data_IF_179612480530
#
_entry.id   IF_179612480530
#
_cell.length_a   1.000
_cell.length_b   1.000
_cell.length_c   1.000
_cell.angle_alpha   90.00
_cell.angle_beta   90.00
_cell.angle_gamma   90.00
#
_symmetry.space_group_name_H-M   'P 1'
#
loop_
_entity.id
_entity.type
_entity.pdbx_description
1 polymer ?
#
# COMPACT_ATOMS: atom_id res chain seq x y z
N UNK A 1 9.58 8.79 -18.86
CA UNK A 1 9.15 7.84 -19.74
C UNK A 1 7.60 8.05 -20.30
N UNK A 2 7.08 8.35 -21.56
CA UNK A 2 5.89 8.51 -21.51
C UNK A 2 4.94 7.32 -21.84
N UNK A 3 3.52 6.50 -21.77
CA UNK A 3 2.88 5.52 -22.67
C UNK A 3 1.40 6.56 -22.47
N UNK A 4 0.99 6.89 -23.93
CA UNK A 4 0.13 7.25 -24.25
C UNK A 4 -0.57 6.51 -25.30
N UNK A 5 -2.43 6.31 -25.06
CA UNK A 5 -3.15 5.96 -26.12
C UNK A 5 -2.12 4.67 -26.33
N UNK A 6 -1.72 3.56 -25.55
CA UNK A 6 -1.52 2.67 -26.02
C UNK A 6 -1.49 1.21 -25.02
N UNK A 7 -1.50 -0.22 -25.77
CA UNK A 7 -1.68 -1.10 -25.22
C UNK A 7 -0.79 -2.10 -25.13
N UNK A 8 -0.96 -3.12 -24.10
CA UNK A 8 -0.07 -4.84 -24.11
C UNK A 8 1.70 -4.48 -24.33
N UNK A 9 2.33 -2.92 -23.53
CA UNK A 9 3.71 -3.16 -23.50
C UNK A 9 4.19 -3.46 -22.21
N UNK A 10 5.11 -4.03 -22.34
CA UNK A 10 6.17 -4.50 -20.70
C UNK A 10 7.15 -3.22 -20.88
N UNK A 11 7.41 -2.71 -19.53
CA UNK A 11 8.40 -1.88 -19.39
C UNK A 11 9.06 -2.76 -18.35
N UNK A 12 10.02 -3.25 -18.23
CA UNK A 12 11.09 -3.88 -17.10
C UNK A 12 12.63 -3.59 -16.68
N UNK A 13 12.95 -3.94 -15.73
CA UNK A 13 14.59 -3.44 -15.87
C UNK A 13 15.21 -2.12 -16.04
N UNK A 14 14.59 -0.98 -15.51
CA UNK A 14 14.92 0.40 -16.10
C UNK A 14 15.22 0.60 -15.11
N UNK A 15 16.09 2.21 -14.90
CA UNK A 15 16.44 2.91 -14.03
C UNK A 15 15.96 4.14 -14.82
N UNK A 16 15.20 5.08 -13.50
CA UNK A 16 14.77 6.28 -14.07
C UNK A 16 14.58 7.59 -13.26
N UNK A 17 15.01 8.39 -14.09
CA UNK A 17 15.55 9.57 -12.96
C UNK A 17 17.02 9.44 -11.99
N UNK A 18 17.29 8.26 -11.96
CA UNK A 18 18.10 8.31 -11.35
C UNK A 18 19.89 8.12 -12.07
N UNK A 19 21.35 7.82 -11.70
CA UNK A 19 21.59 7.39 -12.70
C UNK A 19 22.07 5.76 -12.73
N UNK A 20 23.54 5.10 -13.48
CA UNK A 20 23.55 3.91 -13.64
C UNK A 20 23.86 3.38 -12.36
N UNK A 21 23.67 3.57 -11.23
CA UNK A 21 24.12 2.74 -9.80
C UNK A 21 23.00 3.18 -9.34
N UNK A 22 22.13 3.72 -10.02
CA UNK A 22 20.59 3.98 -8.96
C UNK A 22 20.64 4.91 -7.94
N UNK A 23 21.37 5.39 -7.53
CA UNK A 23 21.76 6.07 -6.15
C UNK A 23 22.14 7.88 -6.39
N UNK A 24 22.33 8.23 -7.55
CA UNK A 24 21.95 9.25 -7.77
C UNK A 24 20.72 10.24 -8.51
N UNK A 25 20.72 11.42 -8.14
CA UNK A 25 19.55 12.02 -9.07
C UNK A 25 19.98 12.91 -10.30
N UNK A 26 19.59 12.37 -11.42
CA UNK A 26 19.92 13.09 -13.22
C UNK A 26 18.80 14.80 -12.96
N UNK A 27 18.21 14.92 -12.48
CA UNK A 27 17.45 15.82 -13.20
C UNK A 27 16.14 15.58 -13.69
N UNK A 28 15.10 14.62 -13.25
CA UNK A 28 14.31 14.48 -13.88
C UNK A 28 12.99 15.55 -13.48
N UNK A 29 13.14 16.88 -14.23
CA UNK A 29 12.24 17.48 -13.61
C UNK A 29 10.28 16.81 -13.55
N UNK A 30 10.27 16.04 -13.52
CA UNK A 30 8.50 16.02 -13.80
C UNK A 30 8.29 14.30 -13.31
N UNK A 31 6.98 13.62 -13.87
CA UNK A 31 7.29 12.20 -13.92
C UNK A 31 8.33 11.52 -13.71
N UNK A 32 8.50 10.25 -13.16
CA UNK A 32 9.31 9.04 -13.72
C UNK A 32 8.78 8.47 -15.50
N UNK A 33 7.40 7.74 -14.91
CA UNK A 33 6.69 7.18 -15.29
C UNK A 33 5.79 7.81 -15.81
N UNK A 34 4.96 8.29 -17.37
CA UNK A 34 3.71 9.06 -17.05
C UNK A 34 2.95 8.17 -18.05
N UNK A 35 1.40 7.63 -17.57
CA UNK A 35 0.61 6.58 -18.37
C UNK A 35 -0.60 7.76 -18.87
N UNK A 36 -0.78 7.83 -19.56
CA UNK A 36 -1.75 8.94 -19.96
C UNK A 36 -2.74 8.82 -20.87
N UNK A 37 -4.23 9.34 -21.28
CA UNK A 37 -5.25 8.90 -22.18
C UNK A 37 -5.50 10.49 -21.81
N UNK A 38 -5.87 11.00 -23.35
CA UNK A 38 -6.13 12.16 -23.39
C UNK A 38 -7.97 12.11 -23.26
N UNK A 39 -8.39 13.02 -22.70
CA UNK A 39 -9.79 13.21 -22.45
C UNK A 39 -10.43 13.43 -23.63
N UNK A 40 -11.48 12.97 -24.12
CA UNK A 40 -12.56 12.67 -25.59
C UNK A 40 -11.79 11.55 -26.65
N UNK A 41 -11.00 10.58 -26.15
CA UNK A 41 -11.00 10.04 -27.76
C UNK A 41 -11.34 8.56 -27.35
N UNK A 42 -11.40 7.67 -28.15
CA UNK A 42 -11.99 6.19 -27.64
C UNK A 42 -10.52 5.00 -27.74
N UNK A 43 -9.17 5.64 -27.36
CA UNK A 43 -8.49 4.95 -27.28
C UNK A 43 -7.56 5.30 -25.79
N UNK A 44 -7.79 3.72 -25.30
CA UNK A 44 -7.18 3.76 -23.64
C UNK A 44 -5.81 3.24 -23.67
N UNK A 45 -5.34 3.93 -22.86
CA UNK A 45 -3.84 3.42 -22.44
C UNK A 45 -4.16 2.14 -20.87
N UNK A 46 -3.92 1.30 -21.28
CA UNK A 46 -4.65 -0.47 -20.62
C UNK A 46 -3.89 -1.22 -21.07
N UNK A 47 -4.02 -2.21 -20.42
CA UNK A 47 -3.22 -3.43 -20.06
C UNK A 47 -1.81 -3.12 -19.91
N UNK A 48 -1.08 -2.01 -19.71
CA UNK A 48 0.35 -2.20 -19.95
C UNK A 48 1.27 -3.25 -18.83
N UNK A 49 2.11 -3.45 -18.98
CA UNK A 49 3.12 -4.19 -17.48
C UNK A 49 4.10 -3.16 -17.56
N UNK A 50 4.00 -2.50 -16.05
CA UNK A 50 5.45 -1.78 -15.23
C UNK A 50 5.65 -2.80 -14.34
N UNK A 51 7.10 -3.17 -14.61
CA UNK A 51 7.95 -3.96 -14.01
C UNK A 51 7.57 -5.56 -14.80
N UNK A 52 7.80 -6.51 -13.78
CA UNK A 52 7.48 -8.00 -14.31
C UNK A 52 7.40 -9.21 -13.45
N UNK A 53 7.36 -10.23 -13.45
CA UNK A 53 7.23 -11.81 -12.74
C UNK A 53 7.61 -11.43 -11.80
N UNK A 54 9.23 -11.31 -11.59
CA UNK A 54 9.55 -11.30 -10.17
C UNK A 54 10.31 -9.58 -9.86
N UNK A 55 11.31 -9.85 -8.82
CA UNK A 55 11.88 -8.65 -8.40
C UNK A 55 13.16 -8.26 -9.25
N UNK A 56 13.71 -9.57 -10.26
CA UNK A 56 15.18 -8.84 -11.17
C UNK A 56 14.27 -8.32 -12.18
N UNK A 57 12.92 -8.01 -12.59
CA UNK A 57 12.00 -7.53 -13.51
C UNK A 57 11.96 -6.07 -13.26
N UNK A 58 12.04 -5.63 -11.60
CA UNK A 58 11.86 -4.42 -11.25
C UNK A 58 12.60 -3.37 -12.12
N UNK A 59 11.21 -2.44 -12.41
CA UNK A 59 11.89 -0.94 -12.21
C UNK A 59 12.71 -0.04 -11.36
N UNK A 60 13.76 0.79 -11.11
CA UNK A 60 13.95 1.92 -10.10
C UNK A 60 13.61 2.90 -10.91
N UNK A 61 12.48 3.60 -9.93
CA UNK A 61 11.90 4.97 -10.56
C UNK A 61 12.29 5.69 -9.22
N UNK A 62 13.33 6.39 -9.09
CA UNK A 62 13.50 7.38 -8.16
C UNK A 62 14.15 9.02 -8.44
N UNK A 63 14.47 9.57 -7.46
CA UNK A 63 15.12 11.02 -7.93
C UNK A 63 14.53 11.65 -9.33
N UNK A 64 13.16 11.82 -9.29
CA UNK A 64 12.71 12.53 -10.39
C UNK A 64 11.61 13.81 -9.22
N UNK A 65 11.47 14.68 -9.72
CA UNK A 65 11.09 16.32 -9.05
C UNK A 65 9.02 15.77 -8.80
N UNK A 66 8.79 15.32 -9.41
CA UNK A 66 7.28 15.12 -9.11
C UNK A 66 7.06 13.47 -8.81
N UNK A 67 6.05 13.31 -8.93
CA UNK A 67 5.82 11.67 -8.70
C UNK A 67 6.54 10.51 -9.60
N UNK A 68 6.97 9.66 -8.79
CA UNK A 68 7.66 8.77 -9.64
C UNK A 68 6.92 8.57 -10.62
N UNK A 69 5.97 7.69 -10.37
CA UNK A 69 4.79 6.87 -11.65
C UNK A 69 3.25 7.96 -11.11
N UNK A 70 3.06 8.37 -12.63
CA UNK A 70 1.73 9.55 -12.57
C UNK A 70 0.67 7.85 -13.56
N UNK A 71 -0.20 8.17 -13.28
CA UNK A 71 -1.71 7.84 -14.24
C UNK A 71 -2.84 8.85 -14.47
N UNK A 72 -2.85 9.54 -15.60
CA UNK A 72 -4.04 10.42 -15.67
C UNK A 72 -5.10 9.81 -16.60
N UNK A 73 -6.44 10.50 -16.50
CA UNK A 73 -7.74 9.99 -17.75
C UNK A 73 -8.26 9.28 -17.34
N UNK A 74 -9.71 9.03 -17.45
CA UNK A 74 -10.83 7.85 -17.53
C UNK A 74 -9.99 6.36 -18.30
N UNK A 75 -9.21 6.50 -19.43
CA UNK A 75 -9.09 5.83 -19.93
C UNK A 75 -7.93 5.16 -19.72
N UNK A 76 -6.99 5.62 -18.74
CA UNK A 76 -5.88 4.62 -18.78
C UNK A 76 -6.23 4.09 -17.03
N UNK A 77 -6.59 2.64 -17.39
CA UNK A 77 -7.26 1.41 -16.92
C UNK A 77 -6.57 0.48 -16.96
N UNK A 78 -6.61 -0.94 -16.29
CA UNK A 78 -6.70 -2.11 -16.16
C UNK A 78 -4.61 -2.40 -16.46
N UNK A 79 -4.16 -1.19 -16.02
CA UNK A 79 -2.55 -1.86 -15.99
C UNK A 79 -2.05 -2.25 -14.85
N UNK A 80 -1.08 -2.92 -14.91
CA UNK A 80 -0.55 -3.81 -13.71
C UNK A 80 1.21 -3.22 -13.70
N UNK A 81 1.25 -2.65 -12.38
CA UNK A 81 2.32 -2.61 -11.93
C UNK A 81 2.99 -3.30 -10.66
N UNK A 82 3.81 -3.98 -11.06
CA UNK A 82 4.35 -4.72 -9.63
C UNK A 82 5.62 -4.89 -9.91
N UNK A 83 6.61 -5.13 -8.93
CA UNK A 83 7.82 -5.50 -8.16
C UNK A 83 8.38 -4.52 -8.77
N UNK A 84 8.05 -3.39 -8.96
CA UNK A 84 8.79 -2.21 -8.97
C UNK A 84 9.50 -1.65 -7.37
N UNK A 85 10.23 -0.55 -7.88
CA UNK A 85 11.06 0.23 -7.06
C UNK A 85 10.89 1.63 -6.92
N UNK A 86 9.90 2.23 -6.24
CA UNK A 86 9.75 3.41 -6.30
C UNK A 86 10.03 4.60 -5.14
N UNK A 87 11.04 5.12 -5.16
CA UNK A 87 11.78 6.16 -4.41
C UNK A 87 12.78 5.23 -3.65
N UNK A 88 12.86 3.88 -3.70
CA UNK A 88 13.43 3.37 -2.72
C UNK A 88 15.17 3.57 -3.33
N UNK A 89 15.92 4.68 -2.68
CA UNK A 89 17.15 5.50 -3.21
C UNK A 89 17.21 6.55 -2.98
N UNK A 90 18.51 6.98 -2.65
CA UNK A 90 18.53 8.50 -2.21
C UNK A 90 18.98 9.38 -3.77
N UNK A 91 18.47 10.75 -3.95
CA UNK A 91 16.87 10.99 -2.90
C UNK A 91 15.78 10.35 -3.93
N UNK A 92 14.75 10.21 -3.17
CA UNK A 92 13.88 9.30 -3.34
C UNK A 92 12.93 10.33 -4.23
N UNK A 93 11.71 10.36 -4.79
CA UNK A 93 10.67 11.19 -5.33
C UNK A 93 10.55 12.46 -5.11
N UNK A 94 10.27 13.61 -5.11
CA UNK A 94 9.92 14.91 -4.98
C UNK A 94 8.67 15.42 -4.94
N UNK A 95 7.53 14.19 -4.97
CA UNK A 95 6.19 14.26 -4.51
C UNK A 95 5.79 12.62 -3.97
N UNK A 96 4.99 12.78 -4.57
CA UNK A 96 4.18 10.91 -4.19
C UNK A 96 5.26 9.72 -4.92
N UNK A 97 4.95 8.52 -4.62
CA UNK A 97 5.65 7.43 -5.10
C UNK A 97 4.75 7.37 -6.08
N UNK A 98 3.65 7.23 -6.17
CA UNK A 98 2.68 6.68 -7.65
C UNK A 98 1.17 7.74 -7.21
N UNK A 99 1.07 8.71 -8.28
CA UNK A 99 -0.57 9.57 -8.57
C UNK A 99 -1.43 8.83 -9.08
N UNK A 100 -2.30 8.78 -8.51
CA UNK A 100 -3.98 8.32 -10.14
C UNK A 100 -4.80 9.88 -10.21
N UNK A 101 -4.94 10.15 -10.80
CA UNK A 101 -5.88 11.49 -11.15
C UNK A 101 -6.63 11.17 -12.61
N UNK A 102 -7.51 12.12 -12.79
CA UNK A 102 -8.77 12.42 -13.47
C UNK A 102 -9.08 11.52 -13.90
N UNK A 103 -9.67 10.32 -13.28
CA UNK A 103 -10.52 9.35 -13.88
C UNK A 103 -9.41 7.74 -13.83
N UNK A 104 -8.04 7.81 -13.64
CA UNK A 104 -7.37 6.91 -13.91
C UNK A 104 -8.16 5.44 -12.92
N UNK A 105 -8.62 4.77 -13.38
CA UNK A 105 -9.37 3.55 -12.75
C UNK A 105 -8.94 1.91 -13.24
N UNK A 106 -9.39 0.75 -12.39
CA UNK A 106 -9.33 -0.44 -12.71
C UNK A 106 -7.48 -1.24 -12.56
N UNK A 107 -6.53 0.09 -12.12
CA UNK A 107 -5.41 -0.29 -12.25
C UNK A 107 -5.25 -0.91 -10.93
N UNK A 108 -3.65 -1.97 -11.09
CA UNK A 108 -3.33 -3.03 -10.32
C UNK A 108 -1.69 -2.25 -9.51
N UNK A 109 -1.78 -2.33 -8.27
CA UNK A 109 -0.51 -2.03 -7.70
C UNK A 109 -0.06 -3.08 -6.98
N UNK A 110 1.00 -4.26 -7.54
CA UNK A 110 1.14 -5.06 -6.20
C UNK A 110 2.59 -5.49 -6.10
N UNK A 111 3.15 -5.76 -4.95
CA UNK A 111 4.43 -6.76 -4.69
C UNK A 111 5.40 -5.10 -4.90
N UNK A 112 5.04 -3.86 -5.61
CA UNK A 112 6.28 -2.50 -5.26
C UNK A 112 6.51 -2.31 -3.86
N UNK A 113 7.89 -1.93 -3.44
CA UNK A 113 8.58 -1.19 -2.77
C UNK A 113 7.90 0.14 -3.16
N UNK A 114 7.28 0.80 -2.23
CA UNK A 114 7.33 2.03 -2.72
C UNK A 114 7.71 3.53 -1.19
N UNK A 115 9.16 3.59 -0.83
CA UNK A 115 9.65 4.17 0.34
C UNK A 115 10.43 5.77 0.01
N UNK A 116 10.45 6.52 0.66
CA UNK A 116 11.15 7.93 0.85
C UNK A 116 10.62 9.14 -0.34
N UNK A 117 9.82 8.77 -0.52
CA UNK A 117 9.34 9.60 -1.33
C UNK A 117 8.43 11.08 -0.30
N UNK A 118 8.89 12.42 -0.81
CA UNK A 118 8.67 13.35 -0.61
C UNK A 118 7.53 13.63 -0.18
N UNK A 119 6.25 12.67 -0.40
CA UNK A 119 4.92 13.16 -0.12
C UNK A 119 4.47 11.67 0.18
N UNK A 120 3.08 11.13 -0.14
CA UNK A 120 2.46 9.95 0.11
C UNK A 120 3.48 8.71 -0.88
N UNK A 121 2.86 7.84 -0.20
CA UNK A 121 3.44 6.11 -1.22
C UNK A 121 2.26 6.39 -2.48
N UNK A 122 1.43 6.26 -2.21
CA UNK A 122 0.06 6.15 -3.43
C UNK A 122 -0.93 7.42 -2.74
N UNK A 123 -1.14 7.56 -3.88
CA UNK A 123 -1.89 9.01 -4.37
C UNK A 123 -3.16 8.63 -5.01
N UNK A 124 -4.25 8.49 -4.56
CA UNK A 124 -5.93 9.11 -5.92
C UNK A 124 -6.82 9.89 -5.52
N UNK A 125 -6.74 10.81 -6.79
CA UNK A 125 -7.53 12.01 -6.52
C UNK A 125 -9.01 11.83 -7.05
N UNK A 126 -9.98 12.48 -6.14
CA UNK A 126 -11.01 12.78 -7.03
C UNK A 126 -12.07 11.57 -7.49
N UNK A 127 -13.34 11.98 -7.10
CA UNK A 127 -14.55 10.77 -7.21
C UNK A 127 -14.41 10.31 -8.87
N UNK A 128 -14.36 8.67 -9.32
CA UNK A 128 -14.09 8.52 -10.70
C UNK A 128 -12.88 7.83 -10.50
N UNK A 129 -11.63 8.21 -9.80
CA UNK A 129 -10.27 7.13 -9.79
C UNK A 129 -10.84 6.52 -8.91
N UNK A 130 -11.68 5.22 -9.08
CA UNK A 130 -11.88 3.80 -8.85
C UNK A 130 -11.23 2.61 -9.11
N UNK A 131 -11.77 1.65 -8.89
CA UNK A 131 -11.41 0.27 -8.35
C UNK A 131 -9.75 -0.05 -8.83
N UNK A 132 -8.48 0.92 -8.13
CA UNK A 132 -7.42 0.70 -8.30
C UNK A 132 -7.21 0.06 -6.53
N UNK A 133 -6.49 -0.83 -7.23
CA UNK A 133 -6.18 -2.24 -5.72
C UNK A 133 -4.45 -1.67 -5.79
N UNK A 134 -4.58 -1.63 -4.81
CA UNK A 134 -3.04 -1.72 -3.70
C UNK A 134 -3.00 -2.77 -3.02
N UNK A 135 -2.22 -3.72 -3.94
CA UNK A 135 -2.47 -5.36 -2.92
C UNK A 135 -0.77 -5.36 -2.65
N UNK A 136 -0.56 -5.72 -1.19
CA UNK A 136 0.82 -6.17 -1.16
C UNK A 136 1.90 -5.50 -1.32
N UNK A 137 1.96 -4.14 -1.23
CA UNK A 137 3.12 -3.20 -1.45
C UNK A 137 3.81 -3.14 0.00
N UNK A 138 4.90 -3.07 -0.22
CA UNK A 138 5.87 -2.29 1.08
C UNK A 138 5.70 -0.76 0.47
N UNK A 139 5.06 -0.35 1.58
CA UNK A 139 5.22 1.12 1.73
C UNK A 139 5.59 1.72 3.55
N UNK A 140 6.98 2.32 2.97
CA UNK A 140 7.64 3.29 4.41
C UNK A 140 8.37 4.36 4.19
N UNK A 141 8.85 4.83 4.98
CA UNK A 141 9.64 6.43 5.13
C UNK A 141 8.83 7.13 4.13
N UNK A 142 7.81 7.26 3.87
CA UNK A 142 7.38 8.18 2.69
C UNK A 142 6.75 9.59 3.89
N UNK A 143 7.19 10.51 3.37
CA UNK A 143 7.02 11.97 3.84
C UNK A 143 5.37 12.31 4.67
N UNK A 144 4.78 11.75 4.33
CA UNK A 144 3.05 11.45 4.34
C UNK A 144 2.33 10.11 4.99
N UNK A 145 1.28 9.62 4.00
CA UNK A 145 0.67 8.81 4.12
C UNK A 145 1.13 7.31 3.19
N UNK A 146 0.90 6.33 3.52
CA UNK A 146 1.27 4.84 2.86
C UNK A 146 0.01 4.80 1.60
N UNK A 147 -0.53 4.99 1.86
CA UNK A 147 -2.13 5.23 0.85
C UNK A 147 -3.04 6.64 1.46
N UNK A 148 -3.05 7.45 0.24
CA UNK A 148 -3.97 8.37 0.68
C UNK A 148 -5.14 9.16 -0.84
N UNK A 149 -6.18 9.07 0.03
CA UNK A 149 -7.38 9.03 -0.94
C UNK A 149 -8.47 10.36 -0.97
N UNK A 150 -8.35 10.68 -1.54
CA UNK A 150 -8.62 12.62 -2.22
C UNK A 150 -9.90 12.78 -2.91
N UNK A 151 -11.05 13.19 -1.95
CA UNK A 151 -12.20 13.73 -2.89
C UNK A 151 -12.83 12.41 -3.36
N UNK A 152 -12.81 11.40 -2.72
CA UNK A 152 -13.67 10.46 -3.34
C UNK A 152 -13.25 9.16 -3.84
N UNK A 153 -11.34 9.23 -4.30
CA UNK A 153 -10.92 8.32 -4.49
C UNK A 153 -11.13 6.57 -4.43
N UNK A 154 -11.12 5.78 -5.12
CA UNK A 154 -11.47 4.81 -4.16
C UNK A 154 -12.51 4.41 -3.79
N UNK A 155 -13.87 4.97 -4.61
CA UNK A 155 -14.95 5.07 -3.52
C UNK A 155 -15.49 5.63 -2.47
N UNK A 156 -13.88 6.00 -1.91
CA UNK A 156 -13.93 6.70 -0.47
C UNK A 156 -14.10 5.36 0.83
N UNK A 157 -13.50 4.02 0.31
CA UNK A 157 -13.66 3.27 0.73
C UNK A 157 -12.75 3.60 2.03
N UNK A 158 -13.15 3.02 3.27
CA UNK A 158 -12.92 3.70 4.95
C UNK A 158 -11.76 2.28 5.08
N UNK A 159 -10.79 3.19 6.05
CA UNK A 159 -9.68 2.27 6.53
C UNK A 159 -10.87 1.00 7.36
N UNK A 160 -10.16 0.03 7.70
CA UNK A 160 -10.84 -1.42 8.38
C UNK A 160 -10.02 -0.77 9.66
N UNK A 161 -10.50 -1.12 10.69
CA UNK A 161 -10.03 -1.07 12.10
C UNK A 161 -9.26 -2.36 12.52
N UNK A 162 -8.11 -2.39 13.55
CA UNK A 162 -7.34 -3.50 14.50
C UNK A 162 -8.01 -2.89 16.00
N UNK A 163 -9.00 -4.27 16.23
CA UNK A 163 -9.15 -3.84 18.04
C UNK A 163 -8.64 -4.47 18.73
N UNK A 164 -8.74 -5.67 18.49
CA UNK A 164 -7.56 -6.76 19.20
C UNK A 164 -6.31 -7.15 18.50
N UNK A 165 -5.44 -7.34 19.56
CA UNK A 165 -3.84 -7.99 19.36
C UNK A 165 -3.71 -9.02 20.55
N UNK A 166 -3.85 -10.24 19.97
CA UNK A 166 -3.38 -10.71 21.22
C UNK A 166 -2.49 -11.79 20.98
N UNK A 167 -1.16 -11.33 21.72
CA UNK A 167 0.04 -11.95 21.39
C UNK A 167 0.46 -13.17 22.07
N UNK A 168 1.01 -14.11 20.77
CA UNK A 168 0.97 -15.64 20.74
C UNK A 168 2.21 -16.16 21.28
N UNK A 169 3.33 -15.20 20.51
CA UNK A 169 4.63 -15.69 20.81
C UNK A 169 5.38 -14.36 20.47
N UNK A 170 7.03 -14.18 20.58
CA UNK A 170 8.12 -13.30 20.49
C UNK A 170 7.92 -12.50 18.75
N UNK A 171 7.40 -13.59 18.27
CA UNK A 171 6.90 -13.71 16.51
C UNK A 171 6.05 -13.54 16.04
N UNK A 172 4.52 -13.53 16.64
CA UNK A 172 3.14 -14.06 16.09
C UNK A 172 2.24 -13.75 17.23
N UNK A 173 0.88 -13.16 16.74
CA UNK A 173 -0.52 -12.50 17.35
C UNK A 173 -1.49 -13.26 16.77
N UNK A 174 -2.47 -13.33 17.47
CA UNK A 174 -3.83 -13.76 16.45
C UNK A 174 -4.36 -12.39 16.73
N UNK A 175 -5.02 -11.65 15.42
CA UNK A 175 -5.42 -10.13 15.30
C UNK A 175 -6.75 -9.93 14.79
N UNK A 176 -7.65 -9.39 15.36
CA UNK A 176 -9.19 -8.95 15.12
C UNK A 176 -9.43 -7.49 14.43
N UNK A 177 -11.07 -7.41 13.91
CA UNK A 177 -11.34 -6.44 14.41
C UNK A 177 -12.26 -5.69 13.25
N UNK A 178 -12.92 -4.76 12.84
CA UNK A 178 -13.77 -4.39 12.25
C UNK A 178 -13.36 -4.04 10.48
N UNK A 179 -14.37 -4.51 9.73
CA UNK A 179 -14.22 -3.95 8.26
C UNK A 179 -15.71 -4.20 7.20
N UNK A 180 -15.92 -3.12 6.24
CA UNK A 180 -16.89 -3.34 5.94
C UNK A 180 -16.86 -4.72 5.00
N UNK A 181 -18.79 -5.20 4.74
CA UNK A 181 -19.08 -6.14 4.66
C UNK A 181 -18.84 -6.46 2.66
N UNK A 182 -18.23 -7.36 2.82
CA UNK A 182 -17.49 -7.82 1.20
C UNK A 182 -16.48 -7.72 0.68
N UNK A 183 -15.54 -6.68 1.93
CA UNK A 183 -14.11 -6.48 1.76
C UNK A 183 -12.92 -7.83 2.19
N UNK A 184 -12.12 -8.26 2.27
CA UNK A 184 -11.02 -8.46 2.27
C UNK A 184 -10.42 -7.16 3.07
N UNK A 185 -9.04 -8.18 3.86
CA UNK A 185 -8.02 -7.46 4.64
C UNK A 185 -6.64 -7.74 4.25
N UNK A 186 -6.07 -6.79 4.60
CA UNK A 186 -4.45 -7.33 4.15
C UNK A 186 -4.09 -6.50 5.10
N UNK A 187 -3.17 -7.42 6.23
CA UNK A 187 -2.38 -7.03 7.06
C UNK A 187 -0.98 -6.40 7.57
N UNK A 188 -0.51 -5.53 8.23
CA UNK A 188 1.23 -5.60 7.64
C UNK A 188 1.58 -5.26 8.56
N UNK A 189 3.00 -5.36 9.34
CA UNK A 189 3.72 -4.19 9.71
C UNK A 189 3.71 -2.63 9.80
N UNK A 190 3.74 -1.56 10.56
CA UNK A 190 3.35 -0.48 10.36
C UNK A 190 4.69 -0.15 10.40
N UNK A 191 5.22 1.06 9.34
CA UNK A 191 6.74 1.83 9.50
C UNK A 191 7.10 2.74 10.64
N UNK A 192 6.00 3.27 11.23
CA UNK A 192 5.41 4.10 12.53
C UNK A 192 5.54 3.37 13.48
N UNK A 193 6.42 3.64 14.65
CA UNK A 193 6.19 3.62 16.11
C UNK A 193 5.36 4.57 16.75
N UNK A 194 4.00 4.43 16.71
CA UNK A 194 3.30 5.56 17.01
C UNK A 194 2.00 5.48 16.46
N UNK A 195 0.91 6.08 16.91
CA UNK A 195 -0.70 6.36 17.00
C UNK A 195 -0.56 7.27 16.07
N UNK A 196 -1.59 6.96 14.36
CA UNK A 196 -1.82 7.52 13.07
C UNK A 196 -1.95 6.60 12.04
N UNK A 197 -2.61 6.98 11.13
CA UNK A 197 -2.82 6.08 9.36
C UNK A 197 -1.37 5.58 9.37
N UNK A 198 -0.89 4.38 9.62
CA UNK A 198 0.19 3.60 9.49
C UNK A 198 0.48 3.27 7.95
N UNK A 199 1.97 3.32 7.83
CA UNK A 199 2.40 2.79 6.34
C UNK A 199 2.45 1.15 6.32
N UNK A 200 1.68 0.64 5.46
CA UNK A 200 2.07 -1.06 5.48
C UNK A 200 3.70 -1.30 5.09
N UNK A 201 5.02 -1.27 5.83
CA UNK A 201 6.06 -1.69 5.51
C UNK A 201 6.23 -3.23 5.31
N UNK A 202 5.65 -4.01 5.52
CA UNK A 202 5.97 -5.54 5.72
C UNK A 202 4.49 -6.06 5.70
N UNK A 203 4.16 -7.15 4.82
CA UNK A 203 2.77 -8.00 4.59
C UNK A 203 2.86 -9.61 5.42
N UNK A 204 1.89 -9.23 6.55
CA UNK A 204 1.72 -10.32 7.21
C UNK A 204 0.85 -11.36 7.11
N UNK A 205 -0.55 -11.27 6.71
CA UNK A 205 -1.46 -11.83 6.42
C UNK A 205 -2.25 -11.18 5.68
N UNK A 206 -3.40 -12.14 5.52
CA UNK A 206 -4.49 -11.55 5.17
C UNK A 206 -6.25 -12.01 5.43
N UNK A 207 -7.68 -11.72 5.60
CA UNK A 207 -8.88 -12.44 5.66
C UNK A 207 -9.01 -12.50 4.42
N UNK A 208 -9.58 -13.15 3.62
CA UNK A 208 -10.15 -12.94 2.40
C UNK A 208 -11.72 -12.32 2.76
N UNK A 209 -12.29 -12.12 1.35
CA UNK A 209 -13.17 -10.96 1.40
C UNK A 209 -14.87 -12.23 1.75
N UNK A 210 -15.26 -11.70 2.41
CA UNK A 210 -16.62 -12.93 3.03
C UNK A 210 -18.02 -11.45 3.53
N UNK A 211 -18.85 -11.89 3.86
CA UNK A 211 -19.84 -10.73 4.08
C UNK A 211 -19.86 -10.78 5.58
N UNK A 212 -19.13 -10.90 6.52
CA UNK A 212 -18.45 -10.40 7.44
C UNK A 212 -18.17 -9.04 7.59
N UNK A 213 -18.28 -8.63 9.10
CA UNK A 213 -18.09 -7.01 8.99
C UNK A 213 -17.14 -7.04 10.11
N UNK A 214 -16.59 -8.32 10.33
CA UNK A 214 -15.40 -8.41 11.16
C UNK A 214 -14.59 -9.42 10.78
N UNK A 215 -13.31 -9.27 11.20
CA UNK A 215 -12.45 -10.27 10.76
C UNK A 215 -11.72 -10.58 11.67
N UNK A 216 -10.65 -11.93 11.89
CA UNK A 216 -9.72 -12.40 12.57
C UNK A 216 -8.76 -12.87 11.45
N UNK A 217 -7.51 -12.49 11.84
CA UNK A 217 -6.53 -13.58 11.55
C UNK A 217 -5.80 -14.11 12.55
N UNK A 218 -5.98 -15.52 12.66
CA UNK A 218 -5.48 -16.44 13.94
C UNK A 218 -4.77 -16.90 14.30
N UNK A 219 -3.05 -16.88 13.13
CA UNK A 219 -1.72 -16.23 13.18
C UNK A 219 -0.93 -15.40 12.16
N UNK A 220 -0.34 -14.13 12.41
CA UNK A 220 0.00 -13.15 12.07
C UNK A 220 1.58 -13.25 12.10
N UNK A 221 2.37 -13.50 11.59
CA UNK A 221 4.19 -14.12 12.16
C UNK A 221 4.63 -13.33 11.38
N UNK A 222 6.11 -13.53 11.85
CA UNK A 222 7.05 -12.22 11.34
C UNK A 222 7.52 -10.90 12.22
N UNK A 223 6.54 -11.17 13.22
CA UNK A 223 6.48 -9.57 13.75
C UNK A 223 7.42 -9.68 14.99
N UNK A 224 8.47 -8.53 15.53
CA UNK A 224 9.20 -8.24 16.45
C UNK A 224 8.92 -7.42 17.39
N UNK A 225 8.99 -7.71 19.38
CA UNK A 225 8.64 -7.51 20.04
C UNK A 225 8.70 -5.51 19.65
N UNK A 226 7.84 -4.82 19.63
CA UNK A 226 7.60 -3.40 19.55
C UNK A 226 7.26 -2.85 18.20
N UNK A 227 7.05 -3.88 17.45
CA UNK A 227 6.48 -3.35 16.36
C UNK A 227 5.14 -3.06 16.01
N UNK A 228 4.48 -1.87 15.51
CA UNK A 228 2.90 -1.78 15.06
C UNK A 228 2.32 -2.31 13.82
N UNK A 229 0.98 -2.37 13.72
CA UNK A 229 0.18 -2.96 12.96
C UNK A 229 -0.34 -2.08 12.25
N UNK A 230 -0.99 -1.90 11.17
CA UNK A 230 -1.49 -1.42 10.30
C UNK A 230 -2.44 -2.58 9.32
N UNK A 231 -3.61 -2.14 8.56
CA UNK A 231 -4.58 -2.73 8.21
C UNK A 231 -5.03 -1.96 6.77
N UNK A 232 -5.13 -2.72 5.50
CA UNK A 232 -5.88 -2.04 4.23
C UNK A 232 -6.88 -2.84 3.91
N UNK A 233 -8.06 -2.48 3.64
CA UNK A 233 -9.32 -3.47 3.07
C UNK A 233 -9.67 -3.10 1.53
N UNK A 234 -9.96 -4.04 1.07
CA UNK A 234 -10.13 -4.23 -0.26
C UNK A 234 -11.39 -4.99 -0.58
N UNK A 235 -12.45 -3.83 -1.55
CA UNK A 235 -13.79 -3.80 -2.07
C UNK A 235 -13.86 -5.31 -2.78
N UNK A 236 -14.57 -5.74 -3.16
CA UNK A 236 -15.04 -6.39 -4.32
C UNK A 236 -14.81 -6.27 -5.54
N UNK A 237 -14.73 -4.69 -6.30
CA UNK A 237 -14.39 -4.53 -7.26
C UNK A 237 -12.85 -3.92 -7.39
N UNK A 238 -12.24 -4.38 -6.36
CA UNK A 238 -10.39 -4.01 -6.02
C UNK A 238 -10.38 -2.14 -5.40
N UNK A 239 -11.23 -1.62 -4.98
CA UNK A 239 -10.52 -0.23 -4.74
C UNK A 239 -10.18 -0.85 -2.98
N UNK A 240 -8.92 -0.17 -2.94
CA UNK A 240 -7.99 -0.53 -1.70
C UNK A 240 -8.27 1.12 -0.66
N UNK A 241 -8.68 0.69 0.19
CA UNK A 241 -8.78 2.28 1.45
C UNK A 241 -7.76 2.36 1.63
N UNK A 242 -7.58 3.43 2.57
CA UNK A 242 -6.32 3.86 3.28
C UNK A 242 -5.71 2.98 4.42
N UNK A 243 -4.70 2.98 4.85
CA UNK A 243 -4.21 2.64 6.10
C UNK A 243 -5.03 2.66 7.23
N UNK A 244 -5.59 1.33 7.95
CA UNK A 244 -5.63 1.98 9.44
C UNK A 244 -4.69 2.25 10.26
N UNK A 245 -5.47 3.09 11.49
CA UNK A 245 -4.51 3.56 12.65
C UNK A 245 -3.88 2.31 13.27
N UNK A 246 -2.58 2.76 13.39
CA UNK A 246 -1.61 1.85 14.08
C UNK A 246 -1.82 1.28 15.36
N UNK A 247 -1.55 -0.06 15.64
CA UNK A 247 -1.61 -0.95 16.76
C UNK A 247 -1.02 -1.68 17.52
N UNK A 248 -0.05 -1.07 18.47
CA UNK A 248 0.94 -1.68 19.10
C UNK A 248 0.90 -3.51 19.07
N UNK A 249 1.69 -4.37 18.95
CA UNK A 249 2.17 -5.21 19.33
C UNK A 249 3.07 -5.58 20.70
N UNK A 250 2.30 -6.16 21.22
CA UNK A 250 3.23 -5.71 22.63
C UNK A 250 2.70 -7.00 23.06
N UNK A 251 3.63 -8.11 24.04
CA UNK A 251 3.48 -9.00 24.92
C UNK A 251 2.81 -8.85 26.21
N UNK A 252 1.39 -9.53 26.09
CA UNK A 252 0.67 -9.34 27.46
C UNK A 252 1.62 -9.98 28.72
N UNK A 253 1.80 -9.40 29.71
CA UNK A 253 2.39 -9.97 30.82
C UNK A 253 1.25 -11.18 31.03
N UNK A 254 1.74 -12.34 31.53
CA UNK A 254 0.57 -13.34 32.34
C UNK A 254 -0.23 -12.91 33.46
N UNK A 255 -1.46 -12.69 33.24
CA UNK A 255 -2.27 -12.20 34.47
C UNK A 255 -1.75 -13.04 36.00
N UNK A 256 -1.79 -12.49 36.94
CA UNK A 256 -1.01 -13.56 37.88
C UNK A 256 -2.36 -14.62 38.46
N UNK A 257 -1.89 -15.16 38.19
CA UNK A 257 -2.90 -16.39 38.87
C UNK A 257 -3.69 -15.91 40.33
N UNK A 258 -4.92 -16.15 40.74
CA UNK A 258 -5.87 -15.91 41.77
C UNK A 258 -5.07 -16.35 42.72
N UNK A 259 -4.48 -15.67 43.57
CA UNK A 259 -3.91 -16.34 45.27
C UNK A 259 -5.14 -17.16 45.96
N UNK A 260 -5.24 -18.58 45.64
CA UNK A 260 -5.78 -19.70 46.47
C UNK A 260 -6.23 -18.49 47.68
N UNK A 261 -7.30 -18.03 47.69
CA UNK A 261 -8.09 -17.91 49.05
C UNK A 261 -8.30 -19.05 50.18
N UNK A 262 -7.21 -18.97 51.23
CA UNK A 262 -7.48 -20.12 52.10
C UNK A 262 -8.30 -19.03 53.00
N UNK A 263 -9.31 -20.16 53.10
CA UNK A 263 -10.83 -20.40 53.51
C UNK A 263 -10.10 -21.29 55.01
N UNK A 264 -10.38 -19.97 55.54
CA UNK A 264 -9.92 -20.82 57.47
C UNK A 264 -11.04 -21.27 57.51
N UNK A 265 -11.30 -22.59 57.87
CA UNK A 265 -12.99 -22.87 58.23
C UNK A 265 -12.73 -22.87 59.83
N UNK A 266 -14.01 -22.32 60.21
CA UNK A 266 -13.90 -22.15 62.01
C UNK A 266 -14.34 -23.14 62.65
#
# INVERSE_FOLDING_TARGET
LRIDRSYLNTVEGNLIGTDSTGTADRGNTSSGIFLESSVGGSWATESNTIGGATVSSANVISGNDGPGICLSGEWTRQNDLKYNYIGTGAPGNGDCGVELIDGAHDNRFSYNTVAENASDGFRAEGAGTDYNLFSRNQTFNNGDLGINLIDGANEGVASPAIEQVTWLSESSAKVSGSKQSGCGIELFSADTDGPGPGEGASYLASFPADGATVWTIQTAAGLSPGDWLTAAQTTALSSTSEFSENVPFTQESPTPSPTPSSTVSP
#
